data_IF_228307037039
#
_entry.id   IF_228307037039
#
_cell.length_a   1.000
_cell.length_b   1.000
_cell.length_c   1.000
_cell.angle_alpha   90.00
_cell.angle_beta   90.00
_cell.angle_gamma   90.00
#
_symmetry.space_group_name_H-M   'P 1'
#
loop_
_entity.id
_entity.type
_entity.pdbx_description
1 polymer ?
#
# COMPACT_ATOMS: atom_id res chain seq x y z
N UNK A 1 -47.01 20.91 1.20
CA UNK A 1 -45.80 21.50 0.85
C UNK A 1 -44.80 21.17 1.80
N UNK A 2 -44.63 19.88 1.84
CA UNK A 2 -44.10 19.51 3.46
C UNK A 2 -42.74 18.95 3.05
N UNK A 3 -41.41 19.59 4.21
CA UNK A 3 -39.96 19.67 3.91
C UNK A 3 -39.43 18.27 3.45
N UNK A 4 -38.59 17.98 2.92
CA UNK A 4 -38.01 16.36 2.66
C UNK A 4 -36.39 16.43 2.77
N UNK A 5 -36.24 17.05 3.64
CA UNK A 5 -34.54 17.16 4.63
C UNK A 5 -34.87 16.68 5.88
N UNK A 6 -35.07 15.31 5.89
CA UNK A 6 -34.79 14.67 7.21
C UNK A 6 -33.81 13.46 7.15
N UNK A 7 -32.38 14.01 7.33
CA UNK A 7 -30.80 13.22 7.29
C UNK A 7 -31.44 11.70 8.01
N UNK A 8 -31.53 10.38 7.90
CA UNK A 8 -31.62 9.07 7.99
C UNK A 8 -30.72 9.38 9.15
N UNK A 9 -31.61 9.35 10.80
CA UNK A 9 -30.74 9.05 11.88
C UNK A 9 -30.08 7.54 11.85
N UNK A 10 -29.37 7.23 12.34
CA UNK A 10 -28.38 5.98 12.75
C UNK A 10 -28.96 5.78 14.02
N UNK A 11 -29.82 4.65 13.96
CA UNK A 11 -30.45 3.98 15.03
C UNK A 11 -29.27 3.43 15.60
N UNK A 12 -28.72 3.48 16.59
CA UNK A 12 -27.25 2.89 17.74
C UNK A 12 -28.77 2.21 18.19
N UNK A 13 -29.00 0.35 17.45
CA UNK A 13 -29.74 -0.32 17.96
C UNK A 13 -28.32 -0.69 18.85
N UNK A 14 -27.98 -0.70 20.22
CA UNK A 14 -27.66 -1.90 21.29
C UNK A 14 -28.63 -2.91 21.30
N UNK A 15 -28.08 -3.80 20.80
CA UNK A 15 -28.91 -5.66 21.23
C UNK A 15 -28.94 -6.38 19.81
N UNK A 16 -27.92 -7.05 19.50
CA UNK A 16 -28.15 -7.95 18.89
C UNK A 16 -26.57 -8.51 18.99
N UNK A 17 -26.09 -9.13 20.12
CA UNK A 17 -24.35 -10.41 20.52
C UNK A 17 -25.30 -11.16 19.51
N UNK A 18 -24.55 -11.33 18.39
CA UNK A 18 -24.49 -12.29 17.37
C UNK A 18 -22.91 -13.17 17.86
N UNK A 19 -23.21 -14.14 18.63
CA UNK A 19 -21.60 -15.07 18.80
C UNK A 19 -22.03 -16.36 17.48
N UNK A 20 -20.56 -15.71 17.11
CA UNK A 20 -20.04 -17.29 16.21
C UNK A 20 -18.78 -17.27 16.58
N UNK A 21 -18.60 -18.01 17.48
CA UNK A 21 -17.05 -18.93 17.65
C UNK A 21 -16.69 -19.82 16.79
N UNK A 22 -16.41 -19.00 15.59
CA UNK A 22 -15.32 -19.46 14.53
C UNK A 22 -14.27 -19.08 14.43
N UNK A 23 -13.04 -19.50 14.43
CA UNK A 23 -11.40 -19.29 14.74
C UNK A 23 -11.53 -17.85 14.47
N UNK A 24 -10.94 -17.15 15.26
CA UNK A 24 -10.39 -15.18 14.44
C UNK A 24 -9.87 -15.70 13.24
N UNK A 25 -10.27 -15.76 12.07
CA UNK A 25 -9.04 -16.02 10.87
C UNK A 25 -9.29 -14.72 9.92
N UNK A 26 -7.94 -14.78 10.14
CA UNK A 26 -7.11 -13.04 9.67
C UNK A 26 -7.35 -11.91 9.18
N UNK A 27 -9.23 -11.79 8.60
CA UNK A 27 -9.70 -10.85 8.30
C UNK A 27 -10.26 -10.49 9.25
N UNK A 28 -10.97 -11.05 10.34
CA UNK A 28 -10.71 -10.41 11.68
C UNK A 28 -9.97 -9.71 12.25
N UNK A 29 -9.02 -10.37 12.30
CA UNK A 29 -7.45 -9.27 12.89
C UNK A 29 -7.17 -8.38 11.88
N UNK A 30 -7.26 -8.59 10.37
CA UNK A 30 -7.05 -7.50 9.34
C UNK A 30 -8.00 -6.37 9.88
N UNK A 31 -9.12 -6.22 10.33
CA UNK A 31 -10.39 -5.48 10.67
C UNK A 31 -10.09 -4.86 11.94
N UNK A 32 -9.52 -5.54 12.92
CA UNK A 32 -8.88 -5.06 14.43
C UNK A 32 -7.54 -4.42 14.06
N UNK A 33 -6.87 -4.73 13.48
CA UNK A 33 -5.78 -3.89 13.20
C UNK A 33 -5.96 -2.58 12.47
N UNK A 34 -7.19 -2.36 11.94
CA UNK A 34 -7.13 -1.16 11.09
C UNK A 34 -8.29 -0.23 12.33
N UNK A 35 -9.36 -1.19 13.14
CA UNK A 35 -9.66 -0.21 14.32
C UNK A 35 -8.40 0.02 15.39
N UNK A 36 -8.10 -0.37 15.57
CA UNK A 36 -6.46 -0.68 16.53
C UNK A 36 -5.65 0.15 16.08
N UNK A 37 -5.61 1.05 15.07
CA UNK A 37 -4.55 1.95 14.53
C UNK A 37 -4.93 3.32 15.28
N UNK A 38 -3.73 2.78 16.27
CA UNK A 38 -3.39 4.67 16.87
C UNK A 38 -2.92 5.75 15.81
N UNK A 39 -3.46 6.76 15.90
CA UNK A 39 -2.88 7.85 15.24
C UNK A 39 -1.29 7.72 14.56
N UNK A 40 -1.10 7.64 13.74
CA UNK A 40 0.40 7.15 13.18
C UNK A 40 0.60 8.24 12.34
N UNK A 41 1.36 9.27 12.63
CA UNK A 41 2.09 10.16 11.53
C UNK A 41 3.30 9.81 11.33
N UNK A 42 3.61 10.00 9.96
CA UNK A 42 4.83 9.78 9.01
C UNK A 42 5.12 11.12 8.42
N UNK A 43 6.30 11.81 8.66
CA UNK A 43 6.93 12.82 8.26
C UNK A 43 7.62 12.55 6.81
N UNK A 44 7.07 12.67 5.92
CA UNK A 44 8.00 12.87 4.77
C UNK A 44 9.13 14.36 4.30
N UNK A 45 10.21 14.10 4.04
CA UNK A 45 10.63 15.25 3.44
C UNK A 45 11.56 14.99 2.31
N UNK A 46 11.27 16.16 1.44
CA UNK A 46 12.57 16.03 0.15
C UNK A 46 12.85 17.13 0.46
N UNK A 47 14.53 16.68 0.10
CA UNK A 47 15.60 17.46 -0.14
C UNK A 47 15.70 18.48 -1.67
N UNK A 48 15.60 19.38 -2.19
CA UNK A 48 16.00 19.86 -3.46
C UNK A 48 17.24 20.92 -2.97
N UNK A 49 17.85 20.93 -3.72
CA UNK A 49 19.24 22.04 -4.20
C UNK A 49 18.73 23.24 -3.16
N UNK A 50 17.82 23.65 -3.47
CA UNK A 50 17.29 25.00 -2.97
C UNK A 50 16.05 24.99 -0.81
N UNK A 51 15.74 24.39 -1.04
CA UNK A 51 14.75 23.83 -0.01
C UNK A 51 14.53 22.35 0.04
N UNK A 52 13.96 22.27 2.09
CA UNK A 52 13.86 21.14 2.52
C UNK A 52 12.26 21.26 2.14
N UNK A 53 11.20 20.89 1.80
CA UNK A 53 9.60 20.39 2.03
C UNK A 53 9.41 19.34 3.01
N UNK A 54 9.04 19.47 3.94
CA UNK A 54 8.06 18.14 4.94
C UNK A 54 6.78 18.49 5.15
N UNK A 55 6.36 17.61 5.14
CA UNK A 55 4.34 17.51 5.17
C UNK A 55 4.65 15.86 6.37
N UNK A 56 3.53 15.95 7.15
CA UNK A 56 3.39 15.14 7.83
C UNK A 56 2.28 14.52 7.49
N UNK A 57 2.15 13.46 7.15
CA UNK A 57 0.92 12.33 6.75
C UNK A 57 0.18 11.40 7.86
N UNK A 58 -0.93 11.29 8.11
CA UNK A 58 -1.83 10.94 8.85
C UNK A 58 -1.97 9.37 8.00
N UNK A 59 -1.16 8.13 8.70
CA UNK A 59 -1.09 6.99 7.78
C UNK A 59 -2.17 6.35 8.64
N UNK A 60 -2.80 6.24 9.56
CA UNK A 60 -3.94 5.56 10.57
C UNK A 60 -5.38 5.73 9.58
N UNK A 61 -5.22 7.23 8.85
CA UNK A 61 -6.50 8.16 8.19
C UNK A 61 -6.31 7.43 6.97
N UNK A 62 -5.38 7.36 5.91
CA UNK A 62 -5.07 6.94 4.55
C UNK A 62 -5.31 5.40 4.70
N UNK A 63 -4.70 4.22 5.65
CA UNK A 63 -4.72 3.18 5.57
C UNK A 63 -6.33 3.07 5.32
N UNK A 64 -7.09 3.38 6.54
CA UNK A 64 -8.81 3.42 6.84
C UNK A 64 -9.34 3.76 5.74
N UNK A 65 -8.99 4.48 4.78
CA UNK A 65 -9.69 5.13 3.51
C UNK A 65 -8.95 3.99 2.31
N UNK A 66 -8.18 3.58 2.69
CA UNK A 66 -7.30 2.72 1.63
C UNK A 66 -8.52 1.61 1.48
N UNK A 67 -8.44 0.87 2.81
CA UNK A 67 -8.82 0.02 3.18
C UNK A 67 -10.56 -0.32 2.68
N UNK A 68 -11.10 0.89 2.76
CA UNK A 68 -12.55 1.59 2.71
C UNK A 68 -12.83 1.12 0.74
N UNK A 69 -11.78 2.00 0.59
CA UNK A 69 -11.57 1.88 -1.06
C UNK A 69 -11.40 0.50 -1.90
N UNK A 70 -10.65 -0.37 -1.17
CA UNK A 70 -10.25 -2.04 -1.51
C UNK A 70 -12.14 -2.86 -1.19
N UNK A 71 -12.81 -2.38 -0.16
CA UNK A 71 -13.42 -2.99 0.53
C UNK A 71 -14.50 -2.87 -0.47
N UNK A 72 -15.19 -1.69 -1.31
CA UNK A 72 -15.91 -0.96 -2.19
C UNK A 72 -15.61 -1.56 -3.77
N UNK A 73 -14.25 -1.95 -3.82
CA UNK A 73 -13.89 -2.59 -5.14
C UNK A 73 -14.47 -4.12 -5.24
N UNK A 74 -14.12 -4.67 -4.01
CA UNK A 74 -14.94 -6.42 -3.79
C UNK A 74 -16.13 -6.39 -3.35
N UNK A 75 -16.93 -5.28 -3.33
CA UNK A 75 -18.35 -5.20 -3.16
C UNK A 75 -18.92 -5.25 -4.49
N UNK A 76 -20.01 -6.50 -4.66
CA UNK A 76 -20.59 -6.26 -5.63
C UNK A 76 -22.19 -5.48 -5.48
N UNK A 77 -22.33 -4.65 -6.00
CA UNK A 77 -23.22 -3.65 -6.84
C UNK A 77 -24.66 -4.08 -5.75
N UNK A 78 -25.05 -5.66 -5.98
CA UNK A 78 -26.63 -5.90 -5.41
C UNK A 78 -26.57 -5.82 -4.03
N UNK A 79 -25.18 -5.92 -3.72
CA UNK A 79 -25.13 -6.10 -1.83
C UNK A 79 -25.14 -4.79 -1.53
N UNK A 80 -24.47 -3.94 -2.23
CA UNK A 80 -24.63 -2.45 -1.84
C UNK A 80 -25.93 -1.50 -2.14
N UNK A 81 -26.77 -2.54 -2.77
CA UNK A 81 -28.46 -1.92 -2.96
C UNK A 81 -29.15 -3.07 -2.36
N UNK A 82 -28.67 -4.23 -1.75
CA UNK A 82 -29.69 -4.62 -1.11
C UNK A 82 -30.90 -3.80 0.00
N UNK A 83 -31.76 -4.41 -0.14
CA UNK A 83 -33.08 -3.85 0.93
C UNK A 83 -33.56 -5.00 1.74
N UNK A 84 -33.35 -5.09 3.15
CA UNK A 84 -34.23 -6.02 4.17
C UNK A 84 -35.46 -6.61 3.75
N UNK A 85 -36.01 -7.68 3.35
CA UNK A 85 -37.50 -7.49 3.12
C UNK A 85 -38.26 -7.56 5.07
N UNK A 86 -39.38 -6.79 5.21
CA UNK A 86 -39.86 -6.50 6.41
C UNK A 86 -40.78 -7.49 7.00
N UNK A 87 -41.15 -8.52 5.57
CA UNK A 87 -42.16 -9.88 5.45
C UNK A 87 -41.28 -11.15 5.46
N UNK A 88 -40.37 -11.05 5.61
CA UNK A 88 -39.21 -11.86 5.76
C UNK A 88 -37.90 -11.50 6.00
N UNK A 89 -37.21 -11.10 7.48
CA UNK A 89 -36.58 -10.75 7.59
C UNK A 89 -35.27 -11.67 8.12
N UNK A 90 -36.08 -12.48 8.68
CA UNK A 90 -35.02 -13.70 8.96
C UNK A 90 -34.18 -14.35 7.50
N UNK A 91 -34.78 -14.39 6.52
CA UNK A 91 -34.37 -14.85 4.79
C UNK A 91 -33.71 -13.87 4.15
N UNK A 92 -34.08 -12.56 4.08
CA UNK A 92 -33.13 -11.50 3.73
C UNK A 92 -31.91 -11.13 4.43
N UNK A 93 -31.85 -11.30 5.92
CA UNK A 93 -30.81 -11.20 6.50
C UNK A 93 -29.56 -12.58 6.36
N UNK A 94 -30.34 -13.79 6.28
CA UNK A 94 -29.01 -14.96 5.89
C UNK A 94 -28.80 -15.02 4.40
N UNK A 95 -29.28 -14.02 3.72
CA UNK A 95 -28.64 -13.81 1.28
C UNK A 95 -27.38 -12.63 2.18
N UNK A 96 -28.03 -11.61 3.19
CA UNK A 96 -27.16 -10.00 3.51
C UNK A 96 -25.43 -10.91 4.22
N UNK A 97 -26.22 -11.78 5.04
CA UNK A 97 -25.10 -13.02 5.88
C UNK A 97 -23.64 -13.17 4.85
N UNK A 98 -24.34 -13.87 3.88
CA UNK A 98 -23.92 -15.07 3.87
C UNK A 98 -23.13 -14.35 1.78
N UNK A 99 -23.34 -12.97 1.67
CA UNK A 99 -23.19 -12.26 0.57
C UNK A 99 -22.17 -11.62 1.17
N UNK A 100 -21.70 -10.59 2.58
CA UNK A 100 -20.86 -9.93 3.35
C UNK A 100 -19.73 -11.19 3.58
N UNK A 101 -20.17 -12.75 3.91
CA UNK A 101 -19.09 -13.42 4.24
C UNK A 101 -18.15 -13.52 2.80
N UNK A 102 -18.62 -13.87 1.78
CA UNK A 102 -18.36 -13.94 0.54
C UNK A 102 -17.20 -12.50 -0.12
N UNK A 103 -17.75 -11.53 0.55
CA UNK A 103 -17.13 -9.93 0.38
C UNK A 103 -15.27 -10.22 1.44
N UNK A 104 -15.74 -10.65 2.72
CA UNK A 104 -14.90 -10.69 3.74
C UNK A 104 -13.62 -12.10 3.04
N UNK A 105 -13.95 -12.71 2.74
CA UNK A 105 -13.70 -13.88 1.86
C UNK A 105 -12.21 -13.36 0.53
N UNK A 106 -13.15 -12.47 -0.37
CA UNK A 106 -12.24 -12.02 -1.31
C UNK A 106 -11.43 -10.98 -1.04
N UNK A 107 -11.44 -10.09 0.28
CA UNK A 107 -10.62 -9.33 0.75
C UNK A 107 -9.44 -10.13 1.37
N UNK A 108 -9.94 -11.01 1.80
CA UNK A 108 -8.95 -12.01 2.31
C UNK A 108 -7.61 -12.72 2.06
N UNK A 109 -8.65 -12.80 0.72
CA UNK A 109 -7.57 -13.63 -0.15
C UNK A 109 -6.71 -12.45 -1.22
N UNK A 110 -7.11 -10.83 -1.56
CA UNK A 110 -6.61 -9.98 -1.93
C UNK A 110 -5.48 -9.98 -1.15
N UNK A 111 -5.48 -9.78 0.79
CA UNK A 111 -4.46 -9.26 1.41
C UNK A 111 -3.33 -10.56 1.39
N UNK A 112 -3.84 -11.56 1.22
CA UNK A 112 -2.77 -13.13 0.98
C UNK A 112 -1.67 -12.87 0.00
N UNK A 113 -2.65 -12.36 -1.27
CA UNK A 113 -1.51 -11.83 -2.80
C UNK A 113 -0.65 -11.04 -2.42
N UNK A 114 -1.63 -9.94 -2.30
CA UNK A 114 -0.60 -8.45 -1.94
C UNK A 114 0.65 -8.73 -0.99
N UNK A 115 0.73 -9.75 -0.10
CA UNK A 115 2.12 -9.70 0.36
C UNK A 115 3.14 -10.36 -0.49
N UNK A 116 2.45 -10.95 -1.44
CA UNK A 116 4.16 -11.17 -2.07
C UNK A 116 3.77 -10.28 -3.37
N UNK A 117 2.43 -9.48 -4.01
CA UNK A 117 2.71 -8.71 -4.94
C UNK A 117 3.56 -7.42 -4.93
N UNK A 118 2.98 -6.75 -3.50
CA UNK A 118 3.57 -5.38 -3.08
C UNK A 118 5.12 -5.60 -3.11
N UNK A 119 5.45 -6.07 -2.27
CA UNK A 119 7.26 -6.63 -2.52
C UNK A 119 8.20 -6.52 -3.74
N UNK A 120 7.22 -7.68 -4.66
CA UNK A 120 7.46 -7.78 -5.57
C UNK A 120 7.39 -6.37 -6.74
N UNK A 121 6.43 -5.61 -6.50
CA UNK A 121 6.26 -4.71 -7.28
C UNK A 121 7.51 -3.29 -7.57
N UNK A 122 7.38 -3.17 -6.16
CA UNK A 122 8.71 -2.61 -5.67
C UNK A 122 10.11 -2.53 -5.79
N UNK A 123 10.46 -4.07 -5.72
CA UNK A 123 11.89 -4.57 -6.11
C UNK A 123 11.68 -4.14 -7.72
N UNK A 124 10.83 -4.63 -8.53
CA UNK A 124 11.06 -4.65 -10.05
C UNK A 124 11.07 -3.47 -10.52
N UNK A 125 10.12 -2.57 -9.83
CA UNK A 125 10.29 -0.87 -10.22
C UNK A 125 11.62 -0.60 -9.70
N UNK A 126 12.32 -0.94 -8.81
CA UNK A 126 13.71 -0.65 -8.27
C UNK A 126 14.83 -0.77 -9.09
N UNK A 127 14.30 -2.07 -9.50
CA UNK A 127 15.37 -2.16 -10.75
C UNK A 127 15.11 -2.12 -11.94
N UNK A 128 13.75 -1.44 -11.97
CA UNK A 128 14.01 -0.69 -13.64
C UNK A 128 14.21 0.75 -13.79
N UNK A 129 14.41 1.17 -12.27
CA UNK A 129 14.88 2.52 -12.18
C UNK A 129 16.51 2.58 -11.72
N UNK A 130 16.89 0.94 -11.86
CA UNK A 130 18.48 1.35 -11.81
C UNK A 130 18.95 1.88 -13.04
N UNK A 131 20.20 2.69 -12.53
CA UNK A 131 20.96 3.65 -13.96
C UNK A 131 20.14 4.54 -14.62
N UNK A 132 18.78 5.07 -13.62
CA UNK A 132 18.14 6.02 -14.58
C UNK A 132 18.33 7.20 -14.98
N UNK A 133 19.64 7.38 -14.53
CA UNK A 133 19.95 8.76 -15.05
C UNK A 133 20.94 8.72 -16.01
N UNK A 134 21.57 7.42 -16.51
CA UNK A 134 22.54 7.10 -17.17
C UNK A 134 21.56 6.71 -18.67
N UNK A 135 20.38 6.82 -18.42
CA UNK A 135 19.10 6.10 -20.09
C UNK A 135 19.37 4.42 -19.69
N UNK A 136 20.31 3.72 -18.89
CA UNK A 136 20.81 2.36 -19.15
C UNK A 136 19.31 1.55 -18.79
N UNK A 137 18.81 0.75 -19.55
CA UNK A 137 17.81 -0.36 -19.49
C UNK A 137 18.64 -1.70 -18.93
N UNK A 138 18.04 -2.46 -18.23
CA UNK A 138 18.75 -3.49 -17.52
C UNK A 138 18.05 -4.35 -18.25
N UNK A 139 18.86 -5.54 -18.65
CA UNK A 139 18.69 -6.51 -19.66
C UNK A 139 17.60 -7.76 -18.52
N UNK A 140 16.85 -8.47 -19.43
CA UNK A 140 15.82 -9.53 -19.02
C UNK A 140 16.94 -10.59 -17.57
N UNK A 141 17.89 -10.64 -17.89
CA UNK A 141 18.39 -11.67 -17.42
C UNK A 141 18.86 -11.02 -15.97
N UNK A 142 19.81 -10.39 -16.23
CA UNK A 142 19.95 -9.53 -15.38
C UNK A 142 19.03 -9.01 -14.12
N UNK A 143 17.54 -8.67 -14.48
CA UNK A 143 16.80 -8.32 -13.74
C UNK A 143 16.63 -9.76 -13.07
N UNK A 144 16.24 -10.46 -13.78
CA UNK A 144 15.89 -12.08 -12.83
C UNK A 144 16.87 -12.02 -11.77
N UNK A 145 17.92 -12.32 -12.21
CA UNK A 145 19.05 -12.27 -11.33
C UNK A 145 19.39 -11.63 -9.96
N UNK A 146 19.01 -10.29 -10.25
CA UNK A 146 18.69 -9.46 -9.16
C UNK A 146 17.68 -9.42 -8.32
N UNK A 147 16.47 -9.99 -9.10
CA UNK A 147 15.04 -10.42 -8.06
C UNK A 147 15.32 -11.55 -7.40
N UNK A 148 16.35 -12.47 -7.72
CA UNK A 148 16.68 -13.44 -6.99
C UNK A 148 17.46 -13.60 -6.30
N UNK A 149 18.10 -12.89 -6.11
CA UNK A 149 19.49 -12.48 -5.08
C UNK A 149 18.71 -11.94 -3.94
N UNK A 150 17.60 -10.59 -4.22
CA UNK A 150 16.86 -10.09 -3.25
C UNK A 150 16.13 -10.67 -2.33
N UNK A 151 15.24 -11.74 -3.20
CA UNK A 151 14.84 -12.98 -2.61
C UNK A 151 15.18 -14.17 -1.55
N UNK A 152 16.33 -13.84 -1.56
CA UNK A 152 17.14 -14.78 -1.28
C UNK A 152 17.73 -14.27 -0.11
N UNK A 153 18.17 -13.04 -0.67
CA UNK A 153 18.57 -12.24 0.81
C UNK A 153 17.65 -11.73 2.24
N UNK A 154 16.45 -11.32 1.91
CA UNK A 154 15.00 -11.00 2.65
C UNK A 154 14.28 -12.08 2.61
N UNK A 155 14.64 -12.91 2.75
CA UNK A 155 13.70 -14.74 2.76
C UNK A 155 12.06 -13.95 2.56
N UNK A 156 11.88 -13.61 1.36
CA UNK A 156 10.65 -12.76 0.63
C UNK A 156 10.59 -14.19 -0.31
N UNK A 157 9.24 -14.42 0.05
CA UNK A 157 8.23 -15.37 -1.47
C UNK A 157 7.81 -13.77 -2.30
N UNK A 158 8.55 -14.33 -3.38
CA UNK A 158 8.07 -12.67 -4.64
C UNK A 158 7.56 -13.55 -5.90
N UNK A 159 6.98 -12.67 -6.48
CA UNK A 159 6.23 -13.00 -8.38
C UNK A 159 7.44 -12.32 -9.19
N UNK A 160 8.45 -12.13 -9.72
CA UNK A 160 9.03 -11.28 -10.91
C UNK A 160 8.37 -11.17 -12.24
N UNK A 161 6.95 -11.78 -12.21
CA UNK A 161 5.58 -10.95 -13.02
C UNK A 161 4.89 -10.32 -12.89
N UNK A 162 4.93 -9.77 -11.25
CA UNK A 162 4.14 -8.66 -10.77
C UNK A 162 4.71 -7.01 -11.60
N UNK A 163 3.72 -6.65 -12.05
CA UNK A 163 4.33 -5.36 -12.52
C UNK A 163 3.40 -4.30 -11.52
N UNK A 164 2.58 -4.09 -11.24
CA UNK A 164 1.84 -3.19 -9.93
C UNK A 164 0.75 -4.02 -9.27
N UNK A 165 0.95 -3.42 -7.97
CA UNK A 165 0.42 -3.59 -6.68
C UNK A 165 -1.04 -2.82 -6.35
N UNK A 166 -1.96 -3.61 -6.36
CA UNK A 166 -3.24 -2.82 -5.80
C UNK A 166 -3.50 -1.75 -4.88
N UNK A 167 -2.86 -1.93 -3.43
CA UNK A 167 -2.45 -1.18 -2.72
C UNK A 167 -1.86 0.05 -3.00
N UNK A 168 -0.64 0.42 -4.07
CA UNK A 168 -0.06 1.65 -4.68
C UNK A 168 -1.20 2.04 -5.67
N UNK A 169 -2.16 1.49 -6.33
CA UNK A 169 -2.57 1.51 -7.39
C UNK A 169 -3.80 2.59 -6.49
N UNK A 170 -4.56 1.89 -5.47
CA UNK A 170 -5.89 2.53 -4.77
C UNK A 170 -5.62 3.45 -4.20
N UNK A 171 -4.15 3.32 -3.58
CA UNK A 171 -3.18 4.99 -3.03
C UNK A 171 -3.03 6.49 -3.70
N UNK A 172 -2.81 6.21 -4.76
CA UNK A 172 -3.03 6.92 -6.09
C UNK A 172 -4.29 7.87 -6.12
N UNK A 173 -5.16 7.34 -5.93
CA UNK A 173 -6.73 7.80 -5.71
C UNK A 173 -7.77 8.32 -4.40
N UNK A 174 -6.50 8.13 -3.41
CA UNK A 174 -7.20 9.15 -2.13
C UNK A 174 -6.68 10.95 -2.07
N UNK A 175 -7.70 11.53 -2.17
CA UNK A 175 -7.25 12.87 -2.00
C UNK A 175 -6.11 13.16 -1.03
N UNK A 176 -6.05 13.41 0.35
CA UNK A 176 -5.07 13.17 0.92
C UNK A 176 -3.54 12.75 0.46
N UNK A 177 -3.20 12.01 -0.29
CA UNK A 177 -2.43 11.24 -1.20
C UNK A 177 -1.68 12.25 -1.69
N UNK A 178 -3.08 13.02 -2.92
CA UNK A 178 -2.50 13.93 -3.52
C UNK A 178 -2.27 14.84 -3.13
N UNK A 179 -3.03 15.50 -2.69
CA UNK A 179 -2.52 16.94 -1.52
C UNK A 179 -1.13 17.11 -1.22
N UNK A 180 -0.62 15.23 -0.07
CA UNK A 180 0.49 15.13 0.06
C UNK A 180 1.63 15.19 -1.05
N UNK A 181 1.47 14.91 -1.64
CA UNK A 181 2.21 15.06 -3.42
C UNK A 181 2.66 16.72 -4.03
N UNK A 182 1.56 16.96 -4.04
CA UNK A 182 1.20 18.29 -4.34
C UNK A 182 1.87 19.95 -3.29
N UNK A 183 1.90 19.36 -1.93
CA UNK A 183 2.16 20.08 -0.77
C UNK A 183 3.63 19.66 -0.95
N UNK A 184 4.27 18.76 -1.36
CA UNK A 184 5.64 18.41 -1.21
C UNK A 184 6.30 19.04 -2.84
N UNK A 185 5.17 19.56 -3.57
CA UNK A 185 5.78 20.52 -4.99
C UNK A 185 6.61 18.86 -5.52
N UNK A 186 5.77 17.86 -6.06
CA UNK A 186 6.37 17.22 -6.13
C UNK A 186 5.50 16.25 -7.54
N UNK A 187 4.31 17.17 -8.12
CA UNK A 187 3.19 16.57 -8.84
C UNK A 187 3.68 16.48 -10.25
N UNK A 188 4.55 17.21 -10.78
CA UNK A 188 5.37 16.99 -12.02
C UNK A 188 6.07 16.17 -12.24
N UNK A 189 7.07 15.59 -11.18
CA UNK A 189 8.13 14.48 -11.34
C UNK A 189 7.26 13.03 -10.86
N UNK A 190 7.06 12.06 -11.82
CA UNK A 190 6.98 11.11 -12.22
C UNK A 190 7.30 9.90 -11.14
N UNK A 191 8.98 9.84 -11.11
CA UNK A 191 9.13 9.34 -10.37
C UNK A 191 9.50 9.40 -8.73
N UNK A 192 9.53 11.08 -7.90
CA UNK A 192 9.57 11.07 -6.63
C UNK A 192 8.28 10.82 -6.52
N UNK A 193 6.90 11.16 -7.16
CA UNK A 193 5.57 10.27 -6.89
C UNK A 193 5.60 9.33 -6.90
N UNK A 194 6.00 8.20 -7.28
CA UNK A 194 6.25 6.83 -7.18
C UNK A 194 6.69 6.30 -6.35
N UNK A 195 7.84 7.12 -5.34
CA UNK A 195 8.69 6.83 -4.38
C UNK A 195 7.99 7.30 -3.35
N UNK A 196 6.83 7.93 -3.05
CA UNK A 196 5.96 8.70 -1.99
C UNK A 196 5.44 7.32 -1.88
N UNK A 197 4.61 6.83 -3.09
CA UNK A 197 3.48 5.86 -2.94
C UNK A 197 3.96 4.28 -2.36
N UNK A 198 4.85 4.36 -2.86
CA UNK A 198 5.74 3.17 -2.44
C UNK A 198 5.95 3.02 -0.69
N UNK A 199 6.71 4.36 -0.29
CA UNK A 199 6.53 4.72 1.18
C UNK A 199 5.23 4.40 1.83
N UNK A 200 4.56 5.54 1.57
CA UNK A 200 3.50 5.13 1.76
C UNK A 200 2.58 3.36 2.02
N UNK A 201 2.68 3.16 0.86
CA UNK A 201 2.18 1.55 0.68
C UNK A 201 3.15 0.79 1.92
N UNK A 202 4.40 0.52 1.90
CA UNK A 202 5.20 0.20 2.75
C UNK A 202 5.07 0.21 4.26
N UNK A 203 4.52 1.59 4.66
CA UNK A 203 4.23 1.93 6.19
C UNK A 203 2.53 1.05 6.34
N UNK A 204 1.70 1.25 5.39
CA UNK A 204 0.80 0.52 5.40
C UNK A 204 0.63 -0.87 5.63
N UNK A 205 1.37 -1.22 4.98
CA UNK A 205 1.60 -3.09 4.16
C UNK A 205 1.99 -3.54 6.11
N UNK A 206 3.35 -2.93 6.12
CA UNK A 206 3.87 -2.98 7.52
C UNK A 206 2.47 -2.90 8.93
N UNK A 207 2.03 -1.91 8.74
CA UNK A 207 0.67 -1.85 9.41
C UNK A 207 -0.10 -3.25 9.66
N UNK A 208 -0.75 -3.29 8.32
CA UNK A 208 -1.59 -4.27 8.27
C UNK A 208 -1.21 -5.70 8.55
N UNK A 209 0.01 -5.75 8.09
CA UNK A 209 0.69 -7.22 9.05
C UNK A 209 0.87 -7.19 9.94
N UNK A 210 0.52 -6.81 11.60
CA UNK A 210 0.64 -6.49 12.42
C UNK A 210 1.95 -5.84 13.09
N UNK A 211 2.63 -5.73 12.15
CA UNK A 211 4.28 -5.34 12.10
C UNK A 211 4.95 -6.87 12.46
N UNK A 212 4.48 -7.61 12.50
CA UNK A 212 4.96 -9.03 11.80
C UNK A 212 6.14 -9.38 10.75
N UNK A 213 6.90 -9.40 11.24
CA UNK A 213 7.64 -9.78 9.66
C UNK A 213 8.10 -8.50 8.91
N UNK A 214 7.99 -6.89 9.53
CA UNK A 214 8.27 -6.06 9.05
C UNK A 214 9.07 -6.40 7.68
N UNK A 215 8.63 -5.83 6.70
CA UNK A 215 9.25 -5.69 5.51
C UNK A 215 9.98 -4.19 5.31
N UNK A 216 11.67 -4.10 5.29
CA UNK A 216 12.21 -2.40 5.12
C UNK A 216 12.42 -2.36 3.84
N UNK A 217 11.72 -1.97 3.01
CA UNK A 217 11.27 -1.52 1.84
C UNK A 217 12.96 -0.50 1.25
N UNK A 218 13.38 0.14 2.42
CA UNK A 218 14.46 0.98 1.97
C UNK A 218 15.82 0.54 2.26
N UNK A 219 15.65 -0.87 2.87
CA UNK A 219 16.82 -1.85 2.94
C UNK A 219 16.37 -2.36 1.45
N UNK A 220 16.03 -2.86 1.28
CA UNK A 220 16.28 -3.84 0.27
C UNK A 220 16.74 -2.73 -1.23
N UNK A 221 15.83 -1.08 -1.48
CA UNK A 221 16.17 -0.24 -2.23
C UNK A 221 17.70 -0.41 -2.32
N UNK A 222 18.55 -0.57 -0.69
CA UNK A 222 19.84 0.17 -1.14
C UNK A 222 20.43 -1.46 -1.13
N UNK A 223 20.24 -2.56 -0.92
CA UNK A 223 20.56 -3.90 -1.58
C UNK A 223 20.90 -4.31 -3.06
N UNK A 224 19.83 -3.91 -3.73
CA UNK A 224 19.15 -3.87 -4.87
C UNK A 224 20.56 -3.43 -5.51
N UNK A 225 20.67 -1.34 -5.41
CA UNK A 225 22.07 -0.73 -5.53
C UNK A 225 23.17 -1.41 -5.59
N UNK A 226 23.35 -1.72 -4.39
CA UNK A 226 25.07 -2.74 -3.43
C UNK A 226 25.17 -3.98 -5.07
N UNK A 227 24.01 -4.57 -5.03
CA UNK A 227 23.99 -6.23 -5.27
C UNK A 227 24.59 -5.73 -6.93
N UNK A 228 23.83 -4.66 -7.68
CA UNK A 228 24.00 -4.04 -9.15
C UNK A 228 25.51 -3.57 -9.62
N UNK A 229 25.59 -2.89 -8.57
CA UNK A 229 27.30 -2.14 -8.24
C UNK A 229 27.96 -3.32 -8.02
N UNK A 230 28.15 -4.30 -7.58
CA UNK A 230 29.17 -5.74 -7.20
C UNK A 230 28.93 -6.40 -8.41
N UNK A 231 27.64 -6.67 -9.28
CA UNK A 231 27.71 -7.56 -10.25
C UNK A 231 28.12 -7.20 -11.53
N UNK A 232 27.56 -5.99 -11.31
CA UNK A 232 27.38 -5.14 -12.87
C UNK A 232 28.43 -3.92 -13.16
N UNK A 233 29.03 -3.44 -12.48
CA UNK A 233 30.10 -2.54 -11.91
C UNK A 233 30.48 -2.00 -13.61
N UNK A 234 30.32 -0.72 -14.15
CA UNK A 234 30.96 0.09 -15.10
C UNK A 234 32.45 0.51 -14.29
N UNK A 235 33.35 0.39 -14.89
CA UNK A 235 35.00 1.05 -14.16
C UNK A 235 34.98 2.09 -13.79
N UNK A 236 35.95 2.00 -12.31
CA UNK A 236 36.48 3.43 -11.46
C UNK A 236 36.54 4.23 -12.07
N UNK A 237 37.47 3.80 -13.38
CA UNK A 237 38.13 5.08 -14.26
C UNK A 237 37.36 6.27 -14.87
N UNK A 238 36.12 5.75 -15.33
CA UNK A 238 35.15 6.57 -15.75
C UNK A 238 34.00 7.76 -14.26
N UNK A 239 34.47 7.53 -13.37
CA UNK A 239 33.15 8.05 -12.15
C UNK A 239 33.75 9.20 -11.55
N UNK A 240 33.96 9.87 -12.32
CA UNK A 240 33.89 11.56 -12.11
C UNK A 240 32.10 12.27 -11.55
N UNK A 241 32.29 11.82 -10.13
CA UNK A 241 31.58 12.37 -9.48
C UNK A 241 29.84 11.44 -9.62
N UNK A 242 29.49 10.41 -9.90
CA UNK A 242 28.36 10.20 -10.42
C UNK A 242 27.60 9.68 -8.64
N UNK A 243 26.43 10.45 -8.51
CA UNK A 243 25.68 10.28 -7.82
C UNK A 243 23.67 9.40 -8.14
N UNK A 244 24.28 8.26 -7.35
CA UNK A 244 23.07 7.25 -7.93
C UNK A 244 22.18 7.80 -7.31
N UNK A 245 21.00 8.02 -7.75
CA UNK A 245 19.89 8.72 -8.00
C UNK A 245 20.04 10.61 -7.43
N UNK A 246 19.30 11.36 -8.52
CA UNK A 246 19.78 13.02 -8.12
C UNK A 246 19.34 13.12 -6.73
N UNK A 247 19.89 14.51 -6.45
CA UNK A 247 20.71 15.25 -5.22
C UNK A 247 19.07 14.46 -4.06
N UNK A 248 17.84 14.48 -4.50
CA UNK A 248 17.12 13.92 -3.51
C UNK A 248 16.92 12.83 -2.62
N UNK A 249 17.86 12.82 -1.88
CA UNK A 249 17.47 12.09 -0.90
C UNK A 249 16.31 12.61 -0.36
N UNK A 250 15.31 10.66 0.08
CA UNK A 250 14.49 11.11 1.22
C UNK A 250 15.23 10.97 2.48
N UNK A 251 15.39 11.82 3.30
CA UNK A 251 15.63 11.99 4.92
C UNK A 251 14.72 11.36 5.48
N UNK A 252 14.76 10.72 6.02
CA UNK A 252 14.02 10.30 7.26
C UNK A 252 14.41 10.63 8.58
N UNK A 253 13.75 11.51 9.57
CA UNK A 253 13.73 11.92 11.00
C UNK A 253 13.83 10.15 11.44
N UNK A 254 14.58 9.94 12.39
CA UNK A 254 14.20 9.24 13.49
C UNK A 254 14.02 9.41 14.16
N UNK A 255 12.48 9.35 15.18
CA UNK A 255 12.14 9.48 16.54
C UNK A 255 12.39 8.05 17.17
#
# INVERSE_FOLDING_TARGET
MTNIFSKPAILNNNSNVVFNKEPLNNYGNFLNNIKNIKNTYLDISICDYNKRKEITVDIADLSKKLISKIRDLYTPEEISSYRVDIKNPEKSTDLLNKAYKKVDDNILGWWINEKKVLPSSIINRTIDNLYRNEKIIVDKETKQCLFSLISHEFNLELDSNVAQSTLIQQLQDIPEVVKAIDDLGISDNSYLKYEVYCLLAGNIYNFLSGNENKVNFSEIKEAIKEIAQRKFGVPKSELGGFSFYPVFTLAFCKN
#
